data_IF_931940753389
#
_entry.id   IF_931940753389
#
_cell.length_a   1.000
_cell.length_b   1.000
_cell.length_c   1.000
_cell.angle_alpha   90.00
_cell.angle_beta   90.00
_cell.angle_gamma   90.00
#
_symmetry.space_group_name_H-M   'P 1'
#
loop_
_entity.id
_entity.type
_entity.pdbx_description
1 polymer ?
#
# COMPACT_ATOMS: atom_id res chain seq x y z
N UNK A 1 12.24 -6.15 12.96
CA UNK A 1 11.54 -5.39 11.58
C UNK A 1 10.73 -4.45 12.97
N UNK A 2 11.71 -3.06 12.63
CA UNK A 2 10.70 -2.07 13.78
C UNK A 2 8.81 -2.15 13.80
N UNK A 3 8.26 -2.88 14.53
CA UNK A 3 6.92 -2.64 14.65
C UNK A 3 6.32 -1.26 15.01
N UNK A 4 7.08 -0.62 15.56
CA UNK A 4 7.21 0.41 15.57
C UNK A 4 6.11 1.71 14.66
N UNK A 5 5.02 2.12 15.53
CA UNK A 5 3.97 2.79 14.30
C UNK A 5 4.13 3.86 14.08
N UNK A 6 4.10 4.43 12.68
CA UNK A 6 5.06 6.14 12.23
C UNK A 6 3.89 7.23 13.25
N UNK A 7 4.59 8.25 13.18
CA UNK A 7 4.18 9.64 13.47
C UNK A 7 3.23 10.24 13.19
N UNK A 8 2.09 10.61 13.33
CA UNK A 8 1.45 11.72 12.68
C UNK A 8 1.95 12.64 11.72
N UNK A 9 3.12 13.44 11.73
CA UNK A 9 3.61 13.53 10.51
C UNK A 9 4.27 12.97 9.48
N UNK A 10 4.85 11.41 9.80
CA UNK A 10 5.03 11.07 8.85
C UNK A 10 3.90 10.28 8.34
N UNK A 11 3.16 9.90 8.26
CA UNK A 11 1.67 9.59 8.19
C UNK A 11 1.04 10.44 7.28
N UNK A 12 1.08 12.04 7.33
CA UNK A 12 1.40 13.07 6.90
C UNK A 12 1.79 12.82 5.48
N UNK A 13 3.47 12.44 5.71
CA UNK A 13 4.55 12.59 4.62
C UNK A 13 4.04 11.54 3.83
N UNK A 14 3.85 10.19 4.30
CA UNK A 14 3.33 9.10 3.32
C UNK A 14 2.36 9.12 2.24
N UNK A 15 1.39 9.66 2.93
CA UNK A 15 -0.01 10.52 2.26
C UNK A 15 0.17 11.16 1.13
N UNK A 16 1.11 12.13 1.39
CA UNK A 16 1.50 13.09 0.20
C UNK A 16 2.22 11.90 -0.22
N UNK A 17 3.47 11.22 -0.80
CA UNK A 17 3.91 10.55 -1.13
C UNK A 17 2.97 9.66 -2.20
N UNK A 18 1.97 9.02 -1.71
CA UNK A 18 0.88 8.40 -2.04
C UNK A 18 0.19 9.18 -3.15
N UNK A 19 -0.06 10.12 -2.67
CA UNK A 19 -1.42 10.68 -4.04
C UNK A 19 -0.24 11.60 -4.77
N UNK A 20 1.49 12.19 -4.95
CA UNK A 20 1.99 12.24 -5.70
C UNK A 20 1.95 11.15 -6.96
N UNK A 21 2.27 10.03 -6.39
CA UNK A 21 2.88 8.98 -6.92
C UNK A 21 1.38 8.65 -7.61
N UNK A 22 0.62 8.23 -7.25
CA UNK A 22 -0.93 8.06 -7.89
C UNK A 22 -1.21 8.53 -8.98
N UNK A 23 -0.79 10.45 -8.85
CA UNK A 23 -1.00 11.11 -10.26
C UNK A 23 0.20 10.91 -11.39
N UNK A 24 1.15 10.26 -10.94
CA UNK A 24 2.04 9.94 -12.00
C UNK A 24 2.20 8.61 -12.62
N UNK A 25 1.37 7.80 -11.87
CA UNK A 25 0.66 6.73 -12.44
C UNK A 25 -0.30 6.67 -13.32
N UNK A 26 -1.47 7.46 -12.88
CA UNK A 26 -2.79 8.00 -13.81
C UNK A 26 -2.03 8.66 -15.06
N UNK A 27 -1.25 9.43 -15.23
CA UNK A 27 -0.25 10.24 -16.32
C UNK A 27 -0.01 8.77 -16.93
N UNK A 28 0.71 7.98 -16.69
CA UNK A 28 1.67 6.41 -17.18
C UNK A 28 0.51 5.81 -18.01
N UNK A 29 -0.85 6.15 -17.57
CA UNK A 29 -2.09 5.28 -18.04
C UNK A 29 -2.20 3.50 -17.32
N UNK A 30 -1.20 3.95 -16.14
CA UNK A 30 -1.79 2.59 -14.89
C UNK A 30 -2.69 3.25 -14.06
N UNK A 31 -3.52 3.89 -14.12
CA UNK A 31 -4.36 4.04 -12.56
C UNK A 31 -4.33 3.21 -11.74
N UNK A 32 -4.31 3.48 -10.12
CA UNK A 32 -4.60 2.50 -9.22
C UNK A 32 -6.09 2.68 -9.18
N UNK A 33 -6.69 1.23 -8.85
CA UNK A 33 -7.92 0.86 -8.40
C UNK A 33 -8.35 0.89 -7.65
N UNK A 34 -9.80 1.15 -6.96
CA UNK A 34 -10.46 1.40 -5.66
C UNK A 34 -9.95 0.68 -4.37
N UNK A 35 -9.70 -0.77 -4.82
CA UNK A 35 -9.07 -1.67 -3.96
C UNK A 35 -7.54 -1.62 -3.46
N UNK A 36 -6.61 -0.79 -4.68
CA UNK A 36 -5.35 -0.34 -4.37
C UNK A 36 -5.51 0.93 -3.49
N UNK A 37 -6.22 1.90 -4.16
CA UNK A 37 -6.32 2.88 -2.98
C UNK A 37 -6.92 2.73 -1.45
N UNK A 38 -8.17 1.78 -1.37
CA UNK A 38 -8.01 1.56 -0.15
C UNK A 38 -6.85 0.97 0.56
N UNK A 39 -6.20 -0.51 -0.13
CA UNK A 39 -5.26 -0.95 0.74
C UNK A 39 -4.27 0.14 0.94
N UNK A 40 -4.02 1.02 0.39
CA UNK A 40 -2.86 2.32 0.41
C UNK A 40 -3.37 2.95 2.01
N UNK A 41 -4.99 3.72 1.52
CA UNK A 41 -5.19 4.34 2.89
C UNK A 41 -5.59 3.38 4.22
N UNK A 42 -5.82 2.22 4.09
CA UNK A 42 -5.34 1.39 5.48
C UNK A 42 -4.44 1.41 5.90
N UNK A 43 -3.34 1.84 5.33
CA UNK A 43 -1.82 1.32 5.98
C UNK A 43 -1.87 3.11 6.54
N UNK A 44 -2.08 4.13 5.55
CA UNK A 44 -2.07 5.18 6.60
C UNK A 44 -2.40 5.72 7.85
N UNK A 45 -3.85 4.90 8.21
CA UNK A 45 -4.49 5.10 9.12
C UNK A 45 -4.17 4.11 10.49
N UNK A 46 -4.01 3.24 9.92
CA UNK A 46 -2.99 1.87 10.94
C UNK A 46 -1.83 2.51 11.31
N UNK A 47 -0.93 3.23 10.58
CA UNK A 47 0.12 4.12 10.86
C UNK A 47 1.37 2.86 10.30
N UNK A 48 1.52 2.51 9.55
CA UNK A 48 2.49 0.71 9.38
C UNK A 48 3.41 1.85 8.59
N UNK A 49 4.89 1.25 9.03
CA UNK A 49 5.97 1.53 8.40
C UNK A 49 6.04 0.72 7.66
N UNK A 50 6.76 1.35 6.12
CA UNK A 50 7.18 0.80 5.06
C UNK A 50 7.34 -1.06 4.81
N UNK A 51 8.22 -1.31 5.55
CA UNK A 51 8.68 -2.80 5.62
C UNK A 51 7.18 -3.77 6.05
N UNK A 52 6.33 -2.96 6.69
CA UNK A 52 5.25 -4.14 7.31
C UNK A 52 3.80 -3.55 6.18
N UNK A 53 4.23 -2.69 5.11
CA UNK A 53 3.35 -2.59 4.05
C UNK A 53 3.94 -3.57 2.94
N UNK A 54 5.06 -3.52 3.29
CA UNK A 54 5.74 -4.59 1.82
C UNK A 54 5.20 -6.09 2.26
N UNK A 55 5.64 -6.56 3.28
CA UNK A 55 5.19 -7.84 3.95
C UNK A 55 3.79 -8.01 3.67
N UNK A 56 2.32 -6.90 3.96
CA UNK A 56 1.40 -7.37 3.54
C UNK A 56 0.87 -7.19 2.26
N UNK A 57 2.14 -6.86 1.57
CA UNK A 57 1.41 -6.46 -0.02
C UNK A 57 2.01 -8.14 -0.84
N UNK A 58 3.09 -8.24 -0.26
CA UNK A 58 4.14 -9.84 -0.52
C UNK A 58 2.86 -10.88 -0.25
N UNK A 59 2.32 -11.29 1.04
CA UNK A 59 1.87 -12.20 1.54
C UNK A 59 0.44 -12.22 0.59
N UNK A 60 -0.50 -10.93 0.29
CA UNK A 60 -1.72 -10.59 -0.69
C UNK A 60 -1.42 -11.46 -2.04
N UNK A 61 -0.64 -10.75 -2.84
CA UNK A 61 -0.04 -11.61 -4.05
C UNK A 61 0.52 -13.29 -3.74
N UNK A 62 0.86 -13.39 -2.94
CA UNK A 62 1.05 -14.96 -2.69
C UNK A 62 -0.11 -16.23 -2.59
N UNK A 63 -1.38 -15.40 -2.04
CA UNK A 63 -2.39 -16.14 -1.69
C UNK A 63 -3.05 -16.24 -2.73
N UNK A 64 -3.23 -14.57 -3.48
CA UNK A 64 -4.16 -14.73 -4.75
C UNK A 64 -3.43 -15.66 -5.50
N UNK A 65 -2.08 -15.89 -5.81
CA UNK A 65 -1.08 -16.76 -6.83
C UNK A 65 -1.88 -18.13 -6.47
N UNK A 66 -1.72 -18.63 -5.26
CA UNK A 66 -2.18 -20.08 -4.44
C UNK A 66 -4.04 -20.24 -4.96
N UNK A 67 -4.76 -19.44 -4.97
CA UNK A 67 -6.25 -19.19 -5.35
C UNK A 67 -6.10 -19.54 -6.88
N UNK A 68 -5.52 -18.66 -7.40
CA UNK A 68 -5.50 -19.21 -8.93
C UNK A 68 -5.00 -20.10 -9.18
N UNK A 69 -3.89 -20.74 -8.99
CA UNK A 69 -3.36 -22.36 -9.08
C UNK A 69 -3.90 -23.50 -8.83
N UNK A 70 -4.59 -23.11 -8.21
CA UNK A 70 -6.45 -24.07 -7.45
C UNK A 70 -7.15 -23.82 -8.60
N UNK A 71 -7.58 -23.35 -9.23
CA UNK A 71 -8.96 -23.39 -10.17
C UNK A 71 -8.48 -24.38 -11.73
#
# INVERSE_FOLDING_TARGET
>A
MSDEKLSPEEVAAARARRLEAQHLQLIEGNPLDADDIAMFEMFERERWPHERCRAYILERIRREQQAAAAE
#
